data_IF_547666938847
#
_entry.id   IF_547666938847
#
_cell.length_a   1.000
_cell.length_b   1.000
_cell.length_c   1.000
_cell.angle_alpha   90.00
_cell.angle_beta   90.00
_cell.angle_gamma   90.00
#
_symmetry.space_group_name_H-M   'P 1'
#
loop_
_entity.id
_entity.type
_entity.pdbx_description
1 polymer ?
#
# COMPACT_ATOMS: atom_id res chain seq x y z
N UNK A 1 -80.84 -45.62 82.32
CA UNK A 1 -79.62 -46.00 81.59
C UNK A 1 -79.30 -44.96 81.86
N UNK A 2 -78.24 -44.00 82.17
CA UNK A 2 -77.28 -43.93 81.70
C UNK A 2 -76.14 -43.96 80.62
N UNK A 3 -74.82 -43.73 80.12
CA UNK A 3 -74.41 -42.37 80.26
C UNK A 3 -74.08 -42.02 78.74
N UNK A 4 -73.78 -40.76 78.38
CA UNK A 4 -72.34 -39.76 79.39
C UNK A 4 -72.44 -38.50 78.38
N UNK A 5 -71.89 -37.32 79.08
CA UNK A 5 -71.82 -35.81 78.65
C UNK A 5 -70.53 -36.21 78.16
N UNK A 6 -70.05 -35.31 76.89
CA UNK A 6 -68.80 -34.61 76.71
C UNK A 6 -68.90 -33.91 75.55
N UNK A 7 -68.06 -32.31 76.16
CA UNK A 7 -67.98 -31.06 75.70
C UNK A 7 -66.96 -30.91 75.12
N UNK A 8 -67.69 -30.18 73.86
CA UNK A 8 -67.06 -28.79 72.98
C UNK A 8 -65.44 -28.80 72.22
N UNK A 9 -64.90 -28.43 71.09
CA UNK A 9 -64.92 -27.10 71.07
C UNK A 9 -65.18 -26.41 70.29
N UNK A 10 -66.30 -25.58 70.13
CA UNK A 10 -66.68 -24.57 68.82
C UNK A 10 -65.03 -23.95 68.17
N UNK A 11 -64.94 -24.38 66.94
CA UNK A 11 -63.82 -23.78 66.68
C UNK A 11 -64.16 -22.24 65.40
N UNK A 12 -64.12 -21.37 66.11
CA UNK A 12 -63.82 -20.17 65.61
C UNK A 12 -62.81 -19.89 64.61
N UNK A 13 -63.23 -19.57 63.15
CA UNK A 13 -62.47 -19.48 61.89
C UNK A 13 -62.26 -18.47 62.03
N UNK A 14 -61.20 -17.88 62.65
CA UNK A 14 -60.94 -16.72 61.88
C UNK A 14 -59.88 -16.41 60.49
N UNK A 15 -60.71 -15.24 59.80
CA UNK A 15 -59.95 -15.23 58.68
C UNK A 15 -58.49 -14.92 58.56
N UNK A 16 -57.80 -15.96 58.90
CA UNK A 16 -55.95 -15.19 58.67
C UNK A 16 -56.01 -14.18 57.33
N UNK A 17 -55.59 -12.99 57.87
CA UNK A 17 -54.82 -11.78 57.43
C UNK A 17 -55.02 -11.64 56.15
N UNK A 18 -56.10 -10.60 55.04
CA UNK A 18 -56.18 -10.46 54.20
C UNK A 18 -54.92 -9.01 53.59
N UNK A 19 -53.81 -9.25 54.13
CA UNK A 19 -53.17 -7.83 54.50
C UNK A 19 -51.78 -8.68 53.81
N UNK A 20 -51.68 -9.61 53.15
CA UNK A 20 -50.40 -9.86 52.91
C UNK A 20 -50.21 -10.23 51.21
N UNK A 21 -51.29 -10.01 50.46
CA UNK A 21 -51.67 -9.95 49.02
C UNK A 21 -51.75 -9.49 48.10
N UNK A 22 -52.29 -7.75 48.51
CA UNK A 22 -52.61 -6.88 47.55
C UNK A 22 -51.30 -5.85 47.83
N UNK A 23 -50.04 -5.96 48.89
CA UNK A 23 -48.88 -5.43 48.51
C UNK A 23 -47.87 -5.31 47.80
N UNK A 24 -47.86 -6.80 47.09
CA UNK A 24 -47.74 -7.60 45.88
C UNK A 24 -47.83 -7.26 44.08
N UNK A 25 -48.88 -6.69 44.27
CA UNK A 25 -49.89 -6.34 43.09
C UNK A 25 -49.17 -5.13 42.11
N UNK A 26 -48.60 -4.07 42.86
CA UNK A 26 -48.25 -3.02 42.19
C UNK A 26 -46.69 -3.29 42.43
N UNK A 27 -46.30 -3.47 42.92
CA UNK A 27 -44.42 -3.82 43.25
C UNK A 27 -43.73 -4.92 42.28
N UNK A 28 -44.36 -6.08 41.51
CA UNK A 28 -43.79 -6.95 40.52
C UNK A 28 -43.54 -6.13 39.30
N UNK A 29 -45.16 -5.54 38.82
CA UNK A 29 -45.09 -4.83 37.49
C UNK A 29 -43.53 -3.63 37.09
N UNK A 30 -43.31 -3.28 38.48
CA UNK A 30 -42.59 -1.92 37.99
C UNK A 30 -40.80 -2.21 38.18
N UNK A 31 -40.67 -3.27 39.25
CA UNK A 31 -39.80 -4.65 39.20
C UNK A 31 -39.26 -4.96 37.31
N UNK A 32 -40.53 -5.50 36.95
CA UNK A 32 -39.99 -5.73 35.98
C UNK A 32 -40.14 -4.87 34.46
N UNK A 33 -40.50 -3.62 34.83
CA UNK A 33 -40.09 -2.43 34.09
C UNK A 33 -38.77 -2.33 34.45
N UNK A 34 -38.36 -2.07 35.15
CA UNK A 34 -36.89 -1.36 35.78
C UNK A 34 -36.03 -2.49 35.56
N UNK A 35 -36.01 -3.90 35.95
CA UNK A 35 -35.36 -5.19 35.09
C UNK A 35 -35.45 -5.22 33.85
N UNK A 36 -36.19 -4.85 32.95
CA UNK A 36 -36.13 -4.76 31.85
C UNK A 36 -35.53 -3.77 31.02
N UNK A 37 -35.52 -2.41 31.63
CA UNK A 37 -34.64 -1.13 31.29
C UNK A 37 -33.28 -1.59 31.91
N UNK A 38 -32.90 -1.77 33.01
CA UNK A 38 -31.88 -2.27 33.41
C UNK A 38 -31.13 -3.36 32.15
N UNK A 39 -31.96 -4.52 31.61
CA UNK A 39 -31.21 -5.40 30.93
C UNK A 39 -30.96 -5.08 29.78
N UNK A 40 -31.57 -4.09 28.98
CA UNK A 40 -32.02 -3.15 27.88
C UNK A 40 -30.51 -2.82 27.45
N UNK A 41 -30.36 -1.60 28.84
CA UNK A 41 -28.96 -0.77 28.88
C UNK A 41 -28.25 -1.28 29.13
N UNK A 42 -27.93 -2.49 29.60
CA UNK A 42 -26.53 -3.87 29.93
C UNK A 42 -26.52 -4.09 28.13
N UNK A 43 -27.41 -4.53 27.76
CA UNK A 43 -27.32 -4.82 26.43
C UNK A 43 -26.46 -3.87 25.56
N UNK A 44 -26.97 -2.89 25.43
CA UNK A 44 -26.88 -1.37 24.63
C UNK A 44 -25.01 -1.27 25.24
N UNK A 45 -25.19 -1.01 26.20
CA UNK A 45 -23.66 -1.18 26.95
C UNK A 45 -22.81 -1.74 26.71
N UNK A 46 -22.69 -2.98 26.19
CA UNK A 46 -22.01 -4.29 25.68
C UNK A 46 -21.74 -3.97 24.51
N UNK A 47 -22.47 -3.61 23.72
CA UNK A 47 -22.92 -3.70 21.74
C UNK A 47 -21.89 -2.55 21.49
N UNK A 48 -22.19 -0.97 22.20
CA UNK A 48 -21.42 0.29 22.47
C UNK A 48 -20.08 -0.04 22.50
N UNK A 49 -20.01 -0.81 23.47
CA UNK A 49 -18.39 -0.90 23.74
C UNK A 49 -17.56 -1.75 22.91
N UNK A 50 -18.62 -3.08 22.48
CA UNK A 50 -17.65 -4.04 21.56
C UNK A 50 -17.34 -2.84 20.13
N UNK A 51 -18.43 -2.45 19.57
CA UNK A 51 -18.23 -1.59 18.78
C UNK A 51 -17.18 -0.17 18.67
N UNK A 52 -17.20 0.42 19.60
CA UNK A 52 -16.28 1.95 19.93
C UNK A 52 -14.79 0.83 19.73
N UNK A 53 -14.34 -0.62 20.29
CA UNK A 53 -13.06 -1.30 20.19
C UNK A 53 -12.85 -1.73 18.77
N UNK A 54 -13.60 -2.25 17.95
CA UNK A 54 -13.54 -2.47 16.26
C UNK A 54 -13.42 -1.37 15.79
N UNK A 55 -14.33 -0.01 16.21
CA UNK A 55 -14.12 1.16 15.65
C UNK A 55 -12.64 2.19 15.77
N UNK A 56 -12.22 1.87 16.93
CA UNK A 56 -10.45 1.98 17.22
C UNK A 56 -9.52 0.87 16.80
N UNK A 57 -9.74 0.18 15.98
CA UNK A 57 -8.90 -0.73 15.49
C UNK A 57 -8.64 -0.64 14.61
N UNK A 58 -10.18 -0.59 13.20
CA UNK A 58 -10.47 0.27 12.32
C UNK A 58 -9.67 1.33 11.72
N UNK A 59 -9.71 2.40 12.69
CA UNK A 59 -9.05 3.75 12.12
C UNK A 59 -7.55 3.44 12.29
N UNK A 60 -6.81 2.76 13.40
CA UNK A 60 -5.52 2.09 13.18
C UNK A 60 -5.11 1.60 12.31
N UNK A 61 -5.55 0.39 11.94
CA UNK A 61 -5.48 0.43 10.21
C UNK A 61 -5.26 0.81 9.35
N UNK A 62 -6.33 1.64 9.12
CA UNK A 62 -6.75 2.91 8.06
C UNK A 62 -5.76 3.50 7.75
N UNK A 63 -4.86 4.29 9.03
CA UNK A 63 -3.78 5.02 9.25
C UNK A 63 -2.84 4.49 8.70
N UNK A 64 -2.10 3.10 9.17
CA UNK A 64 -1.15 2.13 8.95
C UNK A 64 -1.57 2.00 7.45
N UNK A 65 -2.34 1.52 6.82
CA UNK A 65 -2.64 1.10 5.04
C UNK A 65 -2.42 2.71 4.77
N UNK A 66 -3.01 3.81 4.73
CA UNK A 66 -2.60 4.90 4.03
C UNK A 66 -1.31 5.19 4.47
N UNK A 67 -0.47 5.16 5.39
CA UNK A 67 0.93 5.77 5.61
C UNK A 67 1.34 4.68 4.27
N UNK A 68 1.55 3.54 4.23
CA UNK A 68 1.70 2.57 3.77
C UNK A 68 1.34 2.74 1.76
N UNK A 69 0.37 3.14 1.29
CA UNK A 69 -0.19 3.91 0.32
C UNK A 69 0.94 4.96 -0.08
N UNK A 70 0.68 5.91 1.22
CA UNK A 70 1.82 7.24 0.49
C UNK A 70 3.75 6.88 0.63
N UNK A 71 3.99 5.68 0.60
CA UNK A 71 5.35 5.30 0.74
C UNK A 71 5.21 5.09 -0.55
N UNK A 72 3.88 4.12 -1.13
CA UNK A 72 4.32 3.62 -2.42
C UNK A 72 4.27 4.35 -3.48
N UNK A 73 3.42 4.66 -3.19
CA UNK A 73 3.02 6.54 -4.23
C UNK A 73 4.26 7.47 -4.53
N UNK A 74 5.24 7.71 -2.96
CA UNK A 74 6.46 8.31 -2.57
C UNK A 74 7.37 7.91 -3.89
N UNK A 75 7.45 6.14 -3.47
CA UNK A 75 8.42 5.29 -4.30
C UNK A 75 8.08 5.69 -6.03
N UNK A 76 6.99 5.56 -6.12
CA UNK A 76 6.55 5.48 -7.79
C UNK A 76 7.16 7.02 -7.97
N UNK A 77 7.08 7.91 -8.02
CA UNK A 77 7.24 9.34 -7.87
C UNK A 77 8.44 9.85 -8.20
N UNK A 78 8.88 9.16 -6.90
CA UNK A 78 10.46 9.38 -7.08
C UNK A 78 11.21 8.68 -8.27
N UNK A 79 10.98 7.50 -8.65
CA UNK A 79 11.48 6.62 -9.62
C UNK A 79 10.79 7.00 -10.70
N UNK A 80 9.66 7.61 -11.35
CA UNK A 80 9.40 8.57 -12.55
C UNK A 80 10.52 9.73 -12.94
N UNK A 81 10.64 10.37 -11.45
CA UNK A 81 11.81 11.58 -11.25
C UNK A 81 12.83 10.94 -11.16
N UNK A 82 13.83 10.19 -11.28
CA UNK A 82 14.87 9.58 -11.41
C UNK A 82 15.09 9.39 -13.11
N UNK A 83 14.12 8.93 -13.23
CA UNK A 83 13.93 8.29 -14.95
C UNK A 83 13.90 9.35 -15.55
N UNK A 84 13.15 10.52 -15.72
CA UNK A 84 13.13 11.97 -16.20
C UNK A 84 14.55 12.65 -16.22
N UNK A 85 15.20 12.60 -14.93
CA UNK A 85 16.47 13.73 -14.50
C UNK A 85 17.79 12.73 -15.25
N UNK A 86 17.79 11.22 -15.38
CA UNK A 86 18.74 10.30 -15.75
C UNK A 86 18.53 10.83 -17.07
N UNK A 87 17.23 10.73 -18.21
CA UNK A 87 16.99 10.81 -19.35
C UNK A 87 17.96 12.23 -19.90
N UNK A 88 17.68 13.35 -18.96
CA UNK A 88 18.00 15.01 -19.08
C UNK A 88 19.99 14.72 -19.38
N UNK A 89 20.04 14.02 -18.42
CA UNK A 89 21.63 13.89 -17.58
C UNK A 89 22.16 13.21 -19.22
N UNK A 90 21.40 11.98 -19.94
CA UNK A 90 22.29 11.18 -20.84
C UNK A 90 22.13 11.98 -21.97
N UNK A 91 20.93 12.82 -22.23
CA UNK A 91 20.90 13.80 -23.48
C UNK A 91 21.97 14.87 -23.48
N UNK A 92 21.96 15.41 -22.23
CA UNK A 92 23.43 16.75 -22.09
C UNK A 92 24.37 16.24 -22.37
N UNK A 93 25.07 14.52 -21.75
CA UNK A 93 26.14 14.36 -22.36
C UNK A 93 26.27 13.59 -23.45
N UNK A 94 25.42 13.29 -24.05
CA UNK A 94 25.22 12.59 -25.56
C UNK A 94 25.82 13.69 -26.36
N UNK A 95 24.77 14.97 -26.46
CA UNK A 95 24.84 16.47 -27.01
C UNK A 95 26.76 16.82 -26.40
N UNK A 96 27.23 16.88 -25.46
CA UNK A 96 28.36 17.26 -25.50
C UNK A 96 29.10 16.22 -26.24
N UNK A 97 29.22 15.26 -26.01
CA UNK A 97 29.99 13.93 -27.21
C UNK A 97 29.46 14.38 -28.14
N UNK A 98 28.74 14.75 -28.90
CA UNK A 98 28.55 15.00 -30.41
C UNK A 98 29.22 15.87 -31.28
N UNK A 99 29.17 16.95 -30.10
CA UNK A 99 30.00 18.19 -30.26
C UNK A 99 31.41 18.12 -30.06
N UNK A 100 31.96 17.31 -29.61
CA UNK A 100 33.92 16.36 -29.37
C UNK A 100 33.95 16.02 -30.72
N UNK A 101 32.75 14.93 -31.64
CA UNK A 101 33.57 14.04 -32.48
C UNK A 101 32.80 15.26 -33.56
N UNK A 102 32.20 16.62 -33.77
CA UNK A 102 32.42 17.78 -34.68
C UNK A 102 33.61 18.19 -34.80
N UNK A 103 33.55 19.01 -33.53
CA UNK A 103 35.47 19.14 -33.12
C UNK A 103 36.40 18.78 -33.67
N UNK A 104 36.53 17.61 -33.83
CA UNK A 104 37.39 16.46 -34.14
C UNK A 104 37.23 16.36 -35.60
N UNK A 105 35.94 16.43 -36.23
CA UNK A 105 36.59 17.08 -38.03
C UNK A 105 36.97 18.29 -38.68
N UNK A 106 37.13 19.23 -37.51
CA UNK A 106 38.14 20.20 -37.77
C UNK A 106 39.28 20.39 -37.14
N UNK A 107 39.65 19.20 -36.26
CA UNK A 107 41.24 19.53 -35.41
C UNK A 107 41.91 18.35 -35.51
N UNK A 108 41.95 17.39 -36.06
CA UNK A 108 42.04 16.08 -36.45
C UNK A 108 42.62 15.72 -35.21
N UNK A 109 42.63 15.61 -33.65
CA UNK A 109 43.55 15.56 -32.72
C UNK A 109 42.41 15.06 -31.31
N UNK A 110 41.71 14.16 -30.99
CA UNK A 110 41.22 13.80 -30.01
C UNK A 110 41.08 14.63 -28.11
N UNK A 111 42.05 14.98 -28.29
CA UNK A 111 43.11 15.11 -26.59
C UNK A 111 42.62 16.60 -26.98
N UNK A 112 42.44 17.11 -28.28
CA UNK A 112 42.17 18.51 -27.79
C UNK A 112 40.81 18.72 -28.06
N UNK A 113 39.59 17.66 -28.50
CA UNK A 113 38.45 17.81 -28.06
C UNK A 113 38.26 18.65 -26.49
N UNK A 114 37.64 19.93 -26.30
CA UNK A 114 37.12 20.21 -25.03
C UNK A 114 35.44 20.36 -25.01
N UNK A 115 34.79 20.04 -24.19
CA UNK A 115 33.38 20.24 -23.70
C UNK A 115 33.20 21.74 -23.77
N UNK A 116 32.26 22.53 -24.56
CA UNK A 116 32.00 23.39 -24.29
C UNK A 116 31.78 24.14 -22.74
N UNK A 117 31.71 24.95 -22.29
CA UNK A 117 30.92 25.36 -20.80
C UNK A 117 29.66 25.09 -20.47
N UNK A 118 28.57 25.38 -21.56
CA UNK A 118 27.37 25.52 -21.74
C UNK A 118 27.02 23.96 -21.09
N UNK A 119 27.57 23.11 -22.23
CA UNK A 119 27.50 21.58 -22.03
C UNK A 119 27.80 21.09 -20.87
N UNK A 120 29.03 21.69 -20.18
CA UNK A 120 29.75 21.01 -18.71
C UNK A 120 28.16 21.66 -17.82
N UNK A 121 27.92 22.33 -18.03
CA UNK A 121 26.91 23.04 -17.06
C UNK A 121 25.96 22.13 -16.89
N UNK A 122 25.20 22.04 -17.84
CA UNK A 122 24.18 21.04 -18.29
C UNK A 122 24.04 20.10 -17.58
N UNK A 123 25.26 19.06 -17.96
CA UNK A 123 25.96 18.09 -17.50
C UNK A 123 26.01 18.47 -15.89
N UNK A 124 26.29 19.11 -15.66
CA UNK A 124 26.50 19.15 -13.47
C UNK A 124 25.17 19.31 -13.53
N UNK A 125 24.74 20.20 -14.07
CA UNK A 125 22.98 20.51 -13.46
C UNK A 125 21.82 19.31 -13.09
N UNK A 126 22.32 18.43 -14.55
CA UNK A 126 21.12 17.19 -14.67
C UNK A 126 21.91 16.32 -13.46
N UNK A 127 23.00 16.28 -13.55
CA UNK A 127 24.05 14.83 -12.22
C UNK A 127 23.15 15.82 -10.64
N UNK A 128 23.37 16.93 -10.93
CA UNK A 128 22.44 17.05 -9.22
C UNK A 128 21.17 16.56 -8.60
N UNK A 129 20.53 17.13 -9.99
CA UNK A 129 18.84 16.90 -9.82
C UNK A 129 18.60 15.13 -9.63
N UNK A 130 19.90 14.58 -10.37
CA UNK A 130 19.58 13.20 -9.94
C UNK A 130 19.83 12.21 -8.39
N UNK A 131 20.81 12.73 -7.93
CA UNK A 131 21.70 12.81 -6.83
C UNK A 131 20.88 12.67 -5.84
N UNK A 132 19.97 14.08 -5.79
CA UNK A 132 19.00 14.47 -4.77
C UNK A 132 17.83 13.18 -4.94
N UNK A 133 17.57 12.78 -5.81
CA UNK A 133 16.12 11.57 -6.30
C UNK A 133 16.45 10.65 -6.07
N UNK A 134 18.46 9.87 -5.94
CA UNK A 134 18.76 8.64 -5.88
C UNK A 134 19.21 8.41 -4.05
N UNK A 135 18.99 9.73 -3.38
CA UNK A 135 18.97 9.34 -2.14
C UNK A 135 17.33 8.82 -1.39
N UNK A 136 16.27 9.58 -2.17
CA UNK A 136 15.17 9.38 -2.14
C UNK A 136 14.28 7.60 -2.33
N UNK A 137 15.38 6.98 -2.94
CA UNK A 137 14.56 5.92 -3.92
C UNK A 137 15.09 4.56 -2.47
N UNK A 138 14.08 3.46 -2.25
CA UNK A 138 14.78 2.25 -1.90
C UNK A 138 15.19 1.54 -2.98
N UNK A 139 14.86 1.19 -4.04
CA UNK A 139 15.34 0.43 -5.24
C UNK A 139 16.59 0.65 -5.76
N UNK A 140 17.77 -0.63 -4.73
CA UNK A 140 19.14 -0.46 -4.81
C UNK A 140 19.68 -0.92 -6.24
N UNK A 141 19.15 -1.76 -6.81
CA UNK A 141 19.50 -1.87 -8.11
C UNK A 141 19.71 -0.87 -9.27
N UNK A 142 19.02 -0.28 -9.24
CA UNK A 142 18.43 1.36 -9.91
C UNK A 142 19.34 2.19 -9.73
N UNK A 143 19.94 2.30 -8.06
CA UNK A 143 21.38 2.94 -8.04
C UNK A 143 22.15 2.85 -8.44
N UNK A 144 22.99 1.58 -8.09
CA UNK A 144 23.93 0.96 -8.56
C UNK A 144 23.72 1.38 -10.26
N UNK A 145 22.65 0.94 -11.12
CA UNK A 145 22.85 0.92 -12.79
C UNK A 145 23.09 3.34 -13.06
N UNK A 146 22.56 3.58 -12.04
CA UNK A 146 22.90 5.28 -11.91
C UNK A 146 24.43 5.82 -11.52
N UNK A 147 25.06 4.89 -11.01
CA UNK A 147 26.15 4.92 -10.73
C UNK A 147 27.42 4.48 -11.80
N UNK A 148 26.82 3.55 -12.27
CA UNK A 148 27.79 2.97 -13.27
C UNK A 148 27.24 3.86 -14.59
N UNK A 149 26.00 4.14 -14.53
CA UNK A 149 25.62 5.14 -16.05
C UNK A 149 26.98 6.21 -16.08
N UNK A 150 26.94 7.08 -14.77
CA UNK A 150 27.53 8.24 -14.23
C UNK A 150 29.01 8.26 -14.45
N UNK A 151 29.63 6.48 -14.36
CA UNK A 151 31.22 6.19 -14.26
C UNK A 151 31.46 5.84 -15.95
N UNK A 152 29.95 5.33 -17.16
CA UNK A 152 30.01 5.13 -18.22
C UNK A 152 30.18 6.68 -18.91
N UNK A 153 29.78 7.51 -18.30
CA UNK A 153 30.03 8.65 -19.27
C UNK A 153 30.72 9.37 -18.93
N UNK A 154 31.47 9.75 -17.54
CA UNK A 154 32.44 10.32 -17.38
C UNK A 154 33.76 9.79 -17.84
N UNK A 155 33.92 8.87 -17.17
CA UNK A 155 34.90 7.96 -18.09
C UNK A 155 35.63 7.83 -19.83
N UNK A 156 33.70 8.17 -20.37
CA UNK A 156 33.73 8.60 -22.03
C UNK A 156 34.30 9.91 -22.15
N UNK A 157 33.92 10.71 -21.47
CA UNK A 157 33.89 11.95 -21.33
C UNK A 157 35.39 12.55 -21.43
N UNK A 158 36.60 11.90 -20.32
CA UNK A 158 37.89 12.20 -20.15
C UNK A 158 38.72 11.25 -20.76
N UNK A 159 38.21 10.50 -21.96
CA UNK A 159 39.17 9.42 -22.52
C UNK A 159 40.21 10.09 -23.38
N UNK A 160 41.33 9.51 -23.06
CA UNK A 160 42.34 10.19 -23.91
C UNK A 160 42.25 9.74 -25.33
N UNK A 161 41.51 8.73 -26.05
CA UNK A 161 41.42 8.50 -27.17
C UNK A 161 40.06 8.47 -28.00
N UNK A 162 39.53 8.37 -28.38
CA UNK A 162 38.16 8.01 -29.65
C UNK A 162 38.05 6.50 -29.48
N UNK A 163 39.06 5.84 -29.55
CA UNK A 163 38.39 4.56 -29.34
C UNK A 163 37.86 3.61 -27.94
N UNK A 164 38.67 4.69 -26.96
CA UNK A 164 38.19 4.11 -25.45
C UNK A 164 37.12 4.83 -25.33
N UNK A 165 36.76 6.37 -25.74
CA UNK A 165 35.53 7.47 -25.52
C UNK A 165 34.36 6.88 -26.03
N UNK A 166 34.41 5.77 -27.42
CA UNK A 166 32.97 5.14 -27.72
C UNK A 166 33.38 3.96 -27.15
N UNK A 167 34.19 3.33 -26.14
CA UNK A 167 33.97 1.87 -25.76
C UNK A 167 33.29 2.28 -24.76
N UNK A 168 33.34 3.28 -24.06
CA UNK A 168 32.98 3.55 -22.90
C UNK A 168 31.36 4.08 -23.01
N UNK A 169 30.88 4.83 -24.43
CA UNK A 169 29.84 4.76 -24.79
C UNK A 169 28.68 3.72 -25.26
N UNK A 170 29.32 3.09 -26.15
CA UNK A 170 28.62 1.84 -25.93
C UNK A 170 28.42 1.34 -24.53
N UNK A 171 29.25 1.34 -23.97
CA UNK A 171 28.39 0.73 -22.23
C UNK A 171 27.53 2.21 -21.72
N UNK A 172 27.76 3.29 -21.25
CA UNK A 172 26.81 4.23 -21.10
C UNK A 172 25.22 4.08 -21.63
N UNK A 173 25.25 3.51 -22.97
CA UNK A 173 24.21 3.29 -23.84
C UNK A 173 23.29 1.74 -23.09
N UNK A 174 24.25 0.80 -23.21
CA UNK A 174 23.72 -0.28 -22.64
C UNK A 174 22.87 -0.12 -21.63
N UNK A 175 24.09 0.71 -20.04
CA UNK A 175 23.64 0.97 -19.33
C UNK A 175 22.45 2.13 -18.71
N UNK A 176 22.38 2.91 -19.89
CA UNK A 176 21.10 3.61 -19.27
C UNK A 176 19.25 2.86 -20.01
N UNK A 177 20.05 2.18 -20.60
CA UNK A 177 19.11 0.83 -21.44
C UNK A 177 18.25 0.28 -20.37
N UNK A 178 19.33 -0.46 -19.62
CA UNK A 178 18.99 -1.44 -18.59
C UNK A 178 18.23 -0.72 -17.80
N UNK A 179 18.85 0.33 -16.99
CA UNK A 179 18.58 1.19 -16.01
C UNK A 179 16.74 1.46 -16.32
N UNK A 180 16.26 2.44 -17.56
CA UNK A 180 15.24 2.34 -18.09
C UNK A 180 14.56 1.08 -18.04
N UNK A 181 14.74 -0.45 -18.36
CA UNK A 181 13.79 -1.35 -17.84
C UNK A 181 13.97 -1.68 -16.33
N UNK A 182 14.99 -1.55 -15.58
CA UNK A 182 14.64 -1.62 -13.90
C UNK A 182 13.83 -1.05 -13.30
N UNK A 183 13.92 0.05 -13.71
CA UNK A 183 12.90 1.40 -13.05
C UNK A 183 11.72 0.92 -13.77
N UNK A 184 11.14 0.41 -14.94
CA UNK A 184 10.26 0.11 -15.40
C UNK A 184 9.48 -1.32 -14.87
N UNK A 185 10.39 -2.31 -14.29
CA UNK A 185 10.31 -2.97 -13.36
C UNK A 185 9.69 -2.86 -12.21
N UNK A 186 10.21 -1.99 -11.49
CA UNK A 186 10.49 -1.91 -9.91
C UNK A 186 8.79 -0.85 -10.06
N UNK A 187 8.88 0.01 -10.85
CA UNK A 187 7.27 1.02 -10.91
C UNK A 187 6.10 -0.23 -11.20
N UNK A 188 6.17 -1.41 -11.82
CA UNK A 188 5.77 -2.17 -12.23
C UNK A 188 5.25 -3.27 -10.84
N UNK A 189 6.42 -3.30 -10.13
CA UNK A 189 6.04 -4.21 -9.04
C UNK A 189 5.51 -3.14 -7.67
N UNK A 190 5.28 -2.21 -7.92
CA UNK A 190 4.68 -1.34 -6.90
C UNK A 190 3.06 -0.88 -7.50
N UNK A 191 2.34 -1.38 -8.29
CA UNK A 191 1.24 -1.48 -9.16
C UNK A 191 0.30 -2.19 -9.24
N UNK A 192 0.56 -3.45 -8.89
CA UNK A 192 -0.78 -4.51 -8.66
C UNK A 192 -1.11 -5.10 -7.56
N UNK A 193 -1.54 -4.47 -6.50
CA UNK A 193 -2.01 -4.99 -5.06
C UNK A 193 -3.27 -4.56 -4.95
N UNK A 194 -3.88 -5.47 -4.27
CA UNK A 194 -5.21 -4.84 -3.48
C UNK A 194 -5.15 -4.83 -1.90
N UNK A 195 -6.10 -4.12 -1.21
CA UNK A 195 -6.15 -4.53 0.13
C UNK A 195 -6.31 -6.19 0.45
N UNK A 196 -5.67 -6.85 1.32
CA UNK A 196 -5.38 -8.04 1.69
C UNK A 196 -6.60 -8.82 2.34
N UNK A 197 -7.05 -9.47 2.00
CA UNK A 197 -8.21 -10.75 1.91
C UNK A 197 -8.34 -10.90 3.13
N UNK A 198 -8.74 -11.20 4.31
CA UNK A 198 -8.94 -11.20 5.62
C UNK A 198 -7.98 -12.06 6.66
N UNK A 199 -7.83 -13.40 5.74
CA UNK A 199 -6.82 -14.23 5.74
C UNK A 199 -5.34 -14.33 5.89
N UNK A 200 -4.83 -13.49 4.62
CA UNK A 200 -3.86 -12.98 4.29
C UNK A 200 -3.54 -12.03 4.93
N UNK A 201 -4.23 -11.10 5.62
CA UNK A 201 -4.12 -9.67 6.75
C UNK A 201 -3.90 -10.95 7.93
N UNK A 202 -4.53 -11.65 8.20
CA UNK A 202 -4.16 -12.32 9.38
C UNK A 202 -3.35 -13.04 9.68
N UNK A 203 -2.30 -13.38 8.63
CA UNK A 203 -1.03 -14.08 8.31
C UNK A 203 0.22 -13.12 8.51
N UNK A 204 -0.37 -11.47 8.56
CA UNK A 204 0.76 -10.51 8.60
C UNK A 204 1.21 -9.71 7.27
N UNK A 205 0.81 -10.24 6.17
CA UNK A 205 0.55 -9.74 5.17
C UNK A 205 -0.26 -8.11 4.74
N UNK A 206 0.14 -7.56 3.88
CA UNK A 206 -0.54 -5.91 4.20
C UNK A 206 -1.29 -5.48 2.48
N UNK A 207 -1.07 -6.59 1.89
CA UNK A 207 -1.71 -6.50 -0.11
C UNK A 207 -1.78 -7.89 -0.03
N UNK A 208 -3.02 -8.23 -1.29
CA UNK A 208 -3.17 -9.63 -1.86
C UNK A 208 -3.20 -9.19 -3.11
N UNK A 209 -2.44 -10.10 -4.08
CA UNK A 209 -2.27 -10.11 -5.24
C UNK A 209 -3.40 -9.93 -5.90
N UNK A 210 -4.09 -9.29 -6.82
CA UNK A 210 -5.68 -8.97 -7.36
C UNK A 210 -5.54 -10.23 -8.76
N UNK A 211 -6.59 -11.15 -7.90
CA UNK A 211 -6.98 -12.47 -8.88
C UNK A 211 -8.11 -11.69 -10.32
N UNK A 212 -7.46 -12.10 -11.38
CA UNK A 212 -8.53 -11.87 -12.37
C UNK A 212 -8.93 -12.89 -12.84
N UNK A 213 -10.08 -12.77 -13.18
CA UNK A 213 -11.06 -13.75 -13.04
C UNK A 213 -10.69 -14.45 -14.98
N UNK A 214 -10.86 -15.81 -15.05
CA UNK A 214 -10.55 -16.60 -16.01
C UNK A 214 -10.97 -15.70 -17.60
N UNK A 215 -12.11 -15.37 -17.27
CA UNK A 215 -13.24 -14.80 -18.39
C UNK A 215 -12.91 -13.58 -18.72
N UNK A 216 -11.95 -12.63 -17.41
CA UNK A 216 -11.28 -11.29 -17.68
C UNK A 216 -10.27 -11.08 -18.22
N UNK A 217 -9.44 -12.39 -18.70
CA UNK A 217 -7.72 -12.08 -19.17
C UNK A 217 -8.25 -12.00 -20.18
N UNK A 218 -8.40 -12.51 -21.30
CA UNK A 218 -8.14 -12.02 -22.59
C UNK A 218 -8.01 -10.26 -22.32
N UNK A 219 -9.62 -9.65 -22.34
CA UNK A 219 -9.61 -8.32 -21.89
C UNK A 219 -8.74 -7.74 -21.56
N UNK A 220 -7.87 -7.85 -20.26
CA UNK A 220 -7.02 -7.60 -19.38
C UNK A 220 -5.79 -7.65 -20.55
N UNK A 221 -5.61 -8.74 -21.50
CA UNK A 221 -4.07 -8.72 -21.84
C UNK A 221 -4.17 -7.82 -22.91
N UNK A 222 -5.33 -7.68 -24.14
CA UNK A 222 -5.93 -7.08 -25.17
C UNK A 222 -6.75 -5.55 -24.64
N UNK A 223 -6.71 -5.15 -24.08
CA UNK A 223 -7.26 -4.12 -23.64
C UNK A 223 -7.72 -2.78 -24.37
N UNK A 224 -8.84 -2.49 -24.97
CA UNK A 224 -9.28 -1.19 -25.80
C UNK A 224 -8.82 -0.01 -25.08
N UNK A 225 -7.60 0.84 -26.10
CA UNK A 225 -7.34 1.99 -25.30
C UNK A 225 -8.28 3.00 -25.19
N UNK A 226 -9.19 3.07 -25.86
CA UNK A 226 -10.68 4.03 -25.75
C UNK A 226 -11.56 3.52 -24.70
N UNK A 227 -11.34 2.11 -24.40
CA UNK A 227 -12.25 2.15 -22.89
C UNK A 227 -11.59 1.93 -21.69
N UNK A 228 -10.96 2.70 -21.16
CA UNK A 228 -10.09 2.39 -19.94
C UNK A 228 -11.02 2.27 -18.55
N UNK A 229 -12.36 2.70 -18.65
CA UNK A 229 -14.20 2.12 -17.93
C UNK A 229 -13.45 0.90 -18.03
N UNK A 230 -13.43 -0.43 -19.15
CA UNK A 230 -13.48 -1.41 -18.93
C UNK A 230 -12.36 -2.13 -17.98
N UNK A 231 -11.26 -1.62 -18.37
CA UNK A 231 -10.20 -2.07 -17.38
C UNK A 231 -10.29 -2.01 -15.78
N UNK A 232 -10.87 -0.87 -15.12
CA UNK A 232 -11.24 -0.69 -14.05
C UNK A 232 -12.52 -1.62 -13.65
N UNK A 233 -13.46 -2.19 -14.28
CA UNK A 233 -14.55 -2.75 -14.11
C UNK A 233 -14.03 -4.30 -13.64
N UNK A 234 -12.83 -4.33 -14.79
CA UNK A 234 -12.45 -6.20 -14.47
C UNK A 234 -11.52 -5.96 -12.98
N UNK A 235 -11.06 -5.35 -12.32
CA UNK A 235 -10.31 -4.87 -11.33
C UNK A 235 -11.47 -4.90 -10.41
N UNK A 236 -12.67 -4.27 -9.98
CA UNK A 236 -13.88 -4.07 -9.37
C UNK A 236 -14.34 -5.56 -9.43
N UNK A 237 -14.25 -6.98 -10.66
CA UNK A 237 -14.99 -7.90 -10.42
C UNK A 237 -13.79 -8.73 -10.70
N UNK A 238 -12.82 -9.03 -9.59
CA UNK A 238 -11.87 -9.76 -9.04
C UNK A 238 -12.53 -10.89 -8.47
N UNK A 239 -11.02 -12.15 -8.52
CA UNK A 239 -11.77 -13.42 -7.57
C UNK A 239 -11.51 -12.86 -6.21
N UNK A 240 -12.29 -13.51 -4.97
CA UNK A 240 -11.88 -13.69 -3.99
C UNK A 240 -10.90 -15.14 -3.11
N UNK A 241 -10.75 -15.78 -3.96
CA UNK A 241 -9.50 -17.10 -3.35
C UNK A 241 -9.52 -16.63 -1.56
N UNK A 242 -9.89 -18.19 -0.99
CA UNK A 242 -9.69 -18.14 0.15
C UNK A 242 -8.11 -18.68 0.32
N UNK A 243 -7.16 -18.32 0.78
CA UNK A 243 -5.89 -18.52 1.51
C UNK A 243 -5.79 -19.17 2.71
N UNK A 244 -5.28 -20.73 2.49
CA UNK A 244 -4.51 -21.59 4.01
C UNK A 244 -3.18 -21.21 4.17
N UNK A 245 -2.81 -20.63 5.20
CA UNK A 245 -1.45 -20.19 5.64
C UNK A 245 -0.65 -22.03 6.23
N UNK A 246 0.37 -22.50 5.35
CA UNK A 246 0.96 -23.61 5.55
C UNK A 246 2.34 -22.86 6.32
N UNK A 247 2.53 -23.04 7.82
CA UNK A 247 4.05 -23.10 8.25
C UNK A 247 5.16 -23.74 7.25
N UNK A 248 5.99 -23.07 6.89
CA UNK A 248 7.08 -23.89 6.03
C UNK A 248 7.90 -24.53 6.93
N UNK A 249 7.73 -25.83 6.96
CA UNK A 249 8.71 -26.76 7.67
C UNK A 249 10.40 -26.49 7.51
#
# INVERSE_FOLDING_TARGET
MNFGFEVAPLICAEPASTGCVDEWKWTIPVLALVFGFAMRWMQEHASNRKQERSQRLLRRELRCDQARVQRSDAERANLIGIQEAAARYYSAASEAHSAMLDGLGSQGVWSTARIARESSRAIQTSRVDMAVLQYRIHASAVCMQLDQLIDDVTSALDAESLEVAEDHWRRADMTFSQMQRLIGSEIRLLAITDVPEPEVAAAGHDRTIINIKPEHVDAWLNPDPADLAALYRIFDDKRHPFYEHQLAA
#
